data_IF_705506929173
#
_entry.id   IF_705506929173
#
_cell.length_a   1.000
_cell.length_b   1.000
_cell.length_c   1.000
_cell.angle_alpha   90.00
_cell.angle_beta   90.00
_cell.angle_gamma   90.00
#
_symmetry.space_group_name_H-M   'P 1'
#
loop_
_entity.id
_entity.type
_entity.pdbx_description
1 polymer ?
#
# COMPACT_ATOMS: atom_id res chain seq x y z
N UNK A 1 -26.11 28.35 23.19
CA UNK A 1 -24.79 28.10 23.23
C UNK A 1 -24.22 29.21 22.75
N UNK A 2 -22.79 29.74 23.04
CA UNK A 2 -22.44 30.77 23.24
C UNK A 2 -21.51 30.67 22.03
N UNK A 3 -21.13 31.68 20.75
CA UNK A 3 -20.44 30.99 20.04
C UNK A 3 -19.06 31.58 20.36
N UNK A 4 -19.23 32.55 20.53
CA UNK A 4 -18.05 33.33 20.87
C UNK A 4 -17.26 32.79 22.19
N UNK A 5 -18.03 32.31 22.92
CA UNK A 5 -17.08 31.59 24.19
C UNK A 5 -16.64 30.23 23.64
N UNK A 6 -17.36 29.41 22.98
CA UNK A 6 -15.83 28.89 22.37
C UNK A 6 -15.44 28.91 21.53
N UNK A 7 -15.14 29.97 20.96
CA UNK A 7 -14.04 30.79 20.03
C UNK A 7 -12.93 30.74 20.76
N UNK A 8 -12.96 31.55 22.16
CA UNK A 8 -12.31 31.90 22.84
C UNK A 8 -11.49 30.69 23.30
N UNK A 9 -12.24 30.11 24.37
CA UNK A 9 -11.57 28.39 24.47
C UNK A 9 -10.96 28.00 23.84
N UNK A 10 -11.38 28.03 22.22
CA UNK A 10 -10.78 27.10 21.80
C UNK A 10 -8.94 28.00 21.27
N UNK A 11 -9.39 28.96 21.27
CA UNK A 11 -7.99 30.21 21.35
C UNK A 11 -7.34 29.62 22.36
N UNK A 12 -7.42 29.93 23.54
CA UNK A 12 -6.94 29.46 24.99
C UNK A 12 -5.96 28.13 24.57
N UNK A 13 -6.94 26.85 24.11
CA UNK A 13 -6.12 25.80 24.33
C UNK A 13 -4.90 25.48 23.08
N UNK A 14 -5.73 26.30 21.97
CA UNK A 14 -4.28 26.90 20.93
C UNK A 14 -2.98 27.22 21.67
N UNK A 15 -3.42 28.38 21.86
CA UNK A 15 -2.02 29.22 22.52
C UNK A 15 -1.43 27.97 23.53
N UNK A 16 -2.67 27.06 24.62
CA UNK A 16 -1.32 25.98 25.44
C UNK A 16 -0.50 25.16 24.47
N UNK A 17 -0.93 24.83 23.09
CA UNK A 17 -0.30 23.63 22.69
C UNK A 17 0.82 24.44 21.78
N UNK A 18 0.85 25.70 21.46
CA UNK A 18 1.94 26.33 20.64
C UNK A 18 3.15 26.65 21.73
N UNK A 19 2.51 27.09 23.06
CA UNK A 19 3.69 26.97 24.47
C UNK A 19 3.99 26.38 24.61
N UNK A 20 3.54 24.86 25.08
CA UNK A 20 4.38 23.55 25.00
C UNK A 20 5.16 23.10 23.60
N UNK A 21 5.02 23.74 22.66
CA UNK A 21 5.99 23.16 21.60
C UNK A 21 6.60 24.31 20.90
N UNK A 22 6.80 25.03 21.67
CA UNK A 22 8.16 25.97 21.25
C UNK A 22 9.97 25.45 21.45
N UNK A 23 9.86 24.70 21.91
CA UNK A 23 10.74 23.34 22.08
C UNK A 23 11.36 23.01 20.93
N UNK A 24 10.40 22.47 19.69
CA UNK A 24 10.73 21.52 18.69
C UNK A 24 11.02 22.37 17.70
N UNK A 25 12.00 22.43 17.07
CA UNK A 25 12.62 22.97 16.07
C UNK A 25 12.20 22.77 15.04
N UNK A 26 11.49 21.53 14.84
CA UNK A 26 10.47 21.45 13.07
C UNK A 26 9.03 21.95 12.94
N UNK A 27 8.84 22.40 13.97
CA UNK A 27 7.55 23.41 14.48
C UNK A 27 7.86 24.82 13.99
N UNK A 28 9.01 25.16 14.12
CA UNK A 28 9.35 26.74 13.56
C UNK A 28 9.61 26.85 12.19
N UNK A 29 10.60 25.19 11.75
CA UNK A 29 10.19 25.59 10.12
C UNK A 29 9.07 25.85 9.25
N UNK A 30 8.28 24.60 10.31
CA UNK A 30 6.56 25.18 9.26
C UNK A 30 5.84 26.00 9.77
N UNK A 31 6.22 26.75 10.57
CA UNK A 31 5.68 28.49 10.77
C UNK A 31 5.94 29.42 10.20
N UNK A 32 7.77 28.83 9.86
CA UNK A 32 8.02 30.10 8.96
C UNK A 32 7.99 30.12 7.61
N UNK A 33 7.10 28.62 7.21
CA UNK A 33 7.06 28.59 5.58
C UNK A 33 5.43 28.67 5.16
N UNK A 34 5.17 28.30 6.25
CA UNK A 34 3.21 28.08 5.82
C UNK A 34 2.64 29.68 7.04
N UNK A 35 3.29 29.91 7.93
CA UNK A 35 2.77 31.55 8.33
C UNK A 35 1.57 30.67 9.50
N UNK A 36 1.14 29.46 9.81
CA UNK A 36 0.03 29.19 10.12
C UNK A 36 0.87 28.67 11.90
N UNK A 37 0.09 28.97 12.80
CA UNK A 37 0.47 28.25 13.99
C UNK A 37 0.85 26.79 14.22
N UNK A 38 1.60 26.41 15.24
CA UNK A 38 2.47 25.21 15.42
C UNK A 38 1.54 24.18 15.69
N UNK A 39 0.33 25.01 16.39
CA UNK A 39 -0.75 23.79 16.96
C UNK A 39 -1.92 23.48 16.10
N UNK A 40 -1.75 24.24 14.36
CA UNK A 40 -2.63 23.51 13.62
C UNK A 40 -1.76 22.05 13.24
N UNK A 41 -0.26 21.83 13.17
CA UNK A 41 0.47 21.09 12.63
C UNK A 41 0.25 19.97 13.72
N UNK A 42 0.72 20.22 15.08
CA UNK A 42 0.08 19.44 15.95
C UNK A 42 -0.91 18.55 16.12
N UNK A 43 -2.21 19.38 15.84
CA UNK A 43 -3.67 18.87 15.52
C UNK A 43 -3.82 18.15 14.57
N UNK A 44 -3.72 18.32 13.56
CA UNK A 44 -3.38 17.62 12.40
C UNK A 44 -2.78 16.61 12.35
N UNK A 45 -1.25 16.44 12.73
CA UNK A 45 -0.60 14.86 13.08
C UNK A 45 -1.15 14.50 14.14
N UNK A 46 -2.27 14.63 15.01
CA UNK A 46 -2.83 13.79 16.33
C UNK A 46 -3.99 13.07 15.62
N UNK A 47 -4.78 14.32 14.62
CA UNK A 47 -5.95 13.55 14.10
C UNK A 47 -6.07 12.41 12.74
N UNK A 48 -4.43 12.93 11.94
CA UNK A 48 -3.83 11.96 11.06
C UNK A 48 -3.72 10.43 11.94
N UNK A 49 -3.31 10.70 13.38
CA UNK A 49 -2.81 9.43 13.82
C UNK A 49 -4.19 8.58 14.31
N UNK A 50 -4.74 9.36 14.84
CA UNK A 50 -6.10 8.83 15.65
C UNK A 50 -6.67 8.44 14.18
N UNK A 51 -6.97 8.67 13.11
CA UNK A 51 -7.53 8.07 11.63
C UNK A 51 -6.89 7.25 11.30
N UNK A 52 -5.58 6.71 11.27
CA UNK A 52 -4.73 5.80 11.36
C UNK A 52 -4.90 4.33 12.47
N UNK A 53 -4.76 4.75 13.34
CA UNK A 53 -5.21 3.91 14.51
C UNK A 53 -6.84 3.47 13.91
N UNK A 54 -7.66 4.31 14.14
CA UNK A 54 -9.29 4.23 13.46
C UNK A 54 -9.27 3.24 11.98
N UNK A 55 -8.79 3.56 11.85
CA UNK A 55 -8.08 2.59 9.75
C UNK A 55 -7.75 1.25 10.62
N UNK A 56 -7.51 1.05 11.64
CA UNK A 56 -6.33 -0.32 11.93
C UNK A 56 -7.82 -0.81 12.91
N UNK A 57 -8.62 -0.17 13.49
CA UNK A 57 -9.43 -0.91 14.50
C UNK A 57 -10.60 -1.23 13.74
N UNK A 58 -11.46 -2.22 14.44
CA UNK A 58 -12.47 -2.54 13.41
C UNK A 58 -12.90 -3.08 11.99
N UNK A 59 -11.22 -3.66 11.41
CA UNK A 59 -11.13 -4.48 10.13
C UNK A 59 -11.32 -4.00 9.36
N UNK A 60 -11.49 -2.23 8.84
CA UNK A 60 -11.65 -0.94 8.04
C UNK A 60 -10.52 -1.53 6.76
N UNK A 61 -8.85 -1.29 7.56
CA UNK A 61 -8.30 -0.92 6.86
C UNK A 61 -7.64 -3.02 6.12
N UNK A 62 -8.05 -3.98 6.73
CA UNK A 62 -7.83 -5.31 6.37
C UNK A 62 -8.79 -5.18 5.02
N UNK A 63 -10.60 -4.63 4.86
CA UNK A 63 -11.44 -4.51 4.14
C UNK A 63 -10.41 -3.39 2.92
N UNK A 64 -10.06 -2.78 3.30
CA UNK A 64 -9.79 -1.59 2.11
C UNK A 64 -8.46 -2.24 1.29
N UNK A 65 -7.17 -3.06 2.12
CA UNK A 65 -6.48 -3.67 1.46
C UNK A 65 -7.15 -4.42 0.91
N UNK A 66 -7.75 -5.89 1.00
CA UNK A 66 -8.38 -6.51 0.27
C UNK A 66 -8.81 -5.72 -0.97
N UNK A 67 -9.59 -5.70 -0.95
CA UNK A 67 -10.32 -4.57 -2.14
C UNK A 67 -9.70 -3.94 -2.79
N UNK A 68 -8.54 -3.37 -2.55
CA UNK A 68 -7.02 -3.04 -3.39
C UNK A 68 -6.71 -4.02 -4.46
N UNK A 69 -5.96 -5.23 -3.07
CA UNK A 69 -5.65 -6.44 -3.75
C UNK A 69 -6.62 -7.25 -4.74
N UNK A 70 -7.44 -7.61 -4.52
CA UNK A 70 -8.62 -7.83 -5.67
C UNK A 70 -9.46 -7.56 -5.98
N UNK A 71 -10.39 -7.01 -5.79
CA UNK A 71 -10.33 -5.33 -7.14
C UNK A 71 -10.51 -4.85 -8.43
N UNK A 72 -8.92 -4.40 -7.83
CA UNK A 72 -8.93 -3.57 -8.92
C UNK A 72 -7.77 -4.38 -10.18
N UNK A 73 -7.09 -5.62 -9.78
CA UNK A 73 -5.98 -6.87 -10.45
C UNK A 73 -7.20 -7.65 -11.07
N UNK A 74 -8.49 -7.97 -10.25
CA UNK A 74 -9.66 -8.40 -10.78
C UNK A 74 -10.37 -7.51 -11.89
N UNK A 75 -10.55 -6.29 -12.37
CA UNK A 75 -11.03 -5.64 -13.33
C UNK A 75 -10.21 -5.81 -14.66
N UNK A 76 -8.71 -5.71 -14.26
CA UNK A 76 -7.70 -5.80 -15.29
C UNK A 76 -7.84 -7.21 -15.71
N UNK A 77 -7.91 -8.20 -14.78
CA UNK A 77 -8.16 -9.35 -15.45
C UNK A 77 -9.11 -10.05 -16.42
N UNK A 78 -10.54 -9.13 -15.70
CA UNK A 78 -11.46 -9.43 -16.65
C UNK A 78 -11.41 -8.43 -18.09
N UNK A 79 -10.52 -7.88 -18.32
CA UNK A 79 -10.31 -6.95 -19.34
C UNK A 79 -9.36 -7.72 -20.81
N UNK A 80 -8.68 -8.20 -19.49
CA UNK A 80 -8.14 -9.31 -19.98
C UNK A 80 -8.27 -10.10 -20.91
N UNK A 81 -9.33 -11.05 -20.32
CA UNK A 81 -9.98 -12.20 -20.78
C UNK A 81 -10.40 -11.58 -22.12
N UNK A 82 -10.99 -10.67 -22.22
CA UNK A 82 -11.58 -9.98 -23.84
C UNK A 82 -11.02 -9.50 -24.79
N UNK A 83 -9.76 -9.03 -24.17
CA UNK A 83 -8.41 -8.93 -25.84
C UNK A 83 -7.61 -9.98 -25.50
N UNK A 84 -7.11 -10.10 -26.99
CA UNK A 84 -6.20 -11.09 -27.27
C UNK A 84 -4.66 -10.98 -26.91
N UNK A 85 -4.49 -10.18 -26.39
CA UNK A 85 -3.19 -9.47 -26.08
C UNK A 85 -1.93 -10.51 -24.89
N UNK A 86 -1.48 -10.94 -25.06
CA UNK A 86 -0.12 -12.15 -24.38
C UNK A 86 0.75 -11.14 -23.53
N UNK A 87 0.95 -10.04 -23.78
CA UNK A 87 1.23 -8.91 -22.79
C UNK A 87 0.87 -8.89 -21.41
N UNK A 88 -0.31 -8.36 -21.47
CA UNK A 88 -1.35 -7.93 -20.13
C UNK A 88 -1.59 -9.67 -19.96
N UNK A 89 -1.66 -10.46 -20.07
CA UNK A 89 -1.82 -11.98 -19.31
C UNK A 89 -1.06 -12.18 -18.38
N UNK A 90 0.63 -11.73 -18.75
CA UNK A 90 2.04 -12.02 -18.33
C UNK A 90 2.13 -11.44 -17.36
N UNK A 91 1.73 -10.12 -17.42
CA UNK A 91 1.99 -9.09 -16.53
C UNK A 91 0.75 -9.33 -14.79
N UNK A 92 -0.46 -9.66 -15.46
CA UNK A 92 -1.44 -10.53 -14.76
C UNK A 92 -0.58 -11.49 -13.75
N UNK A 93 -0.56 -12.32 -15.05
CA UNK A 93 0.30 -13.93 -13.81
C UNK A 93 1.15 -13.15 -13.02
N UNK A 94 1.97 -12.45 -12.87
CA UNK A 94 3.17 -11.90 -12.74
C UNK A 94 2.65 -11.09 -11.49
N UNK A 95 1.97 -10.54 -11.50
CA UNK A 95 1.30 -9.99 -10.37
C UNK A 95 0.70 -10.98 -9.24
N UNK A 96 0.16 -11.49 -9.57
CA UNK A 96 -0.75 -12.80 -9.19
C UNK A 96 -0.10 -13.84 -8.06
N UNK A 97 1.24 -14.07 -8.83
CA UNK A 97 2.34 -14.93 -8.02
C UNK A 97 2.90 -14.01 -6.51
N UNK A 98 3.47 -12.67 -7.29
CA UNK A 98 3.87 -11.90 -6.57
C UNK A 98 2.87 -11.47 -4.97
N UNK A 99 1.54 -11.07 -5.49
CA UNK A 99 0.47 -10.85 -4.57
C UNK A 99 0.76 -12.19 -3.21
N UNK A 100 0.52 -13.40 -4.55
CA UNK A 100 0.22 -14.56 -3.40
C UNK A 100 1.31 -14.54 -1.98
N UNK A 101 2.78 -14.62 -2.71
CA UNK A 101 3.61 -14.56 -2.03
C UNK A 101 4.27 -13.62 -0.90
N UNK A 102 3.37 -12.08 -1.13
CA UNK A 102 3.47 -11.63 -0.36
C UNK A 102 2.41 -11.77 0.99
N UNK A 103 1.25 -12.15 0.63
CA UNK A 103 0.35 -12.74 1.51
C UNK A 103 0.87 -13.50 2.47
N UNK A 104 1.57 -14.78 2.05
CA UNK A 104 2.13 -15.59 2.58
C UNK A 104 2.61 -15.27 3.93
N UNK A 105 3.99 -14.08 3.88
CA UNK A 105 5.02 -13.29 4.29
C UNK A 105 4.04 -12.41 5.28
N UNK A 106 2.59 -12.11 4.50
CA UNK A 106 1.92 -11.06 5.61
C UNK A 106 1.08 -11.98 6.54
N UNK A 107 1.25 -13.06 6.73
CA UNK A 107 0.67 -13.82 7.79
C UNK A 107 1.34 -13.89 8.79
N UNK A 108 2.79 -13.93 8.68
CA UNK A 108 3.91 -13.68 9.91
C UNK A 108 3.81 -13.07 10.30
N UNK A 109 3.51 -12.01 9.53
CA UNK A 109 3.62 -10.43 9.99
C UNK A 109 2.73 -9.54 10.65
N UNK A 110 1.21 -10.00 10.81
CA UNK A 110 -0.07 -9.22 11.27
C UNK A 110 0.26 -9.22 12.42
N UNK A 111 0.43 -10.59 13.69
CA UNK A 111 0.83 -10.01 15.03
C UNK A 111 1.70 -9.34 15.14
N UNK A 112 2.85 -9.05 14.51
CA UNK A 112 3.53 -8.10 14.58
C UNK A 112 3.18 -6.37 14.51
N UNK A 113 3.23 -6.35 13.49
CA UNK A 113 2.89 -5.18 12.60
C UNK A 113 1.04 -4.66 13.25
N UNK A 114 0.49 -5.53 13.52
CA UNK A 114 -0.97 -4.88 13.93
C UNK A 114 -0.87 -3.78 14.95
N UNK A 115 0.22 -3.78 15.95
CA UNK A 115 0.72 -2.63 16.67
C UNK A 115 1.19 -1.37 16.12
N UNK A 116 1.16 -1.61 14.50
CA UNK A 116 1.35 -0.02 13.99
C UNK A 116 0.68 0.35 13.52
N UNK A 117 0.12 1.48 14.02
CA UNK A 117 -1.16 2.33 13.35
C UNK A 117 -1.42 2.50 11.28
N UNK A 118 0.12 2.92 11.23
CA UNK A 118 0.52 3.32 9.75
C UNK A 118 0.20 1.69 8.65
N UNK A 119 -0.17 0.68 9.35
CA UNK A 119 0.52 -0.50 8.54
C UNK A 119 -0.34 -1.06 7.36
N UNK A 120 -2.07 -0.47 7.35
CA UNK A 120 -2.76 -1.09 6.88
C UNK A 120 -2.83 0.14 5.42
N UNK A 121 -2.78 1.14 5.47
CA UNK A 121 -2.62 2.12 5.17
C UNK A 121 -1.30 2.02 3.82
N UNK A 122 -0.17 1.81 4.52
CA UNK A 122 0.72 0.89 3.84
C UNK A 122 1.41 0.26 2.87
N UNK A 123 0.20 -1.00 3.59
CA UNK A 123 0.31 -2.05 2.66
C UNK A 123 -1.44 -1.62 1.34
N UNK A 124 -1.83 -1.08 1.89
CA UNK A 124 -2.75 -0.72 0.48
C UNK A 124 -2.41 0.01 -0.45
N UNK A 125 -1.30 1.24 0.07
CA UNK A 125 -0.82 2.07 -1.12
C UNK A 125 0.00 0.90 -1.50
N UNK A 126 0.78 -0.24 -1.13
CA UNK A 126 2.18 -1.11 -1.99
C UNK A 126 1.13 -1.68 -2.52
N UNK A 127 0.06 -2.58 -2.31
CA UNK A 127 -0.88 -3.26 -2.93
C UNK A 127 -1.37 -2.44 -4.20
N UNK A 128 -1.65 -1.31 -4.20
CA UNK A 128 -2.07 -0.56 -5.17
C UNK A 128 -0.80 -0.06 -6.46
N UNK A 129 0.51 0.07 -5.71
CA UNK A 129 1.54 0.25 -6.52
C UNK A 129 1.91 -0.78 -7.23
N UNK A 130 1.62 -2.11 -6.58
CA UNK A 130 2.24 -3.38 -7.29
C UNK A 130 1.00 -3.73 -8.59
N UNK A 131 -0.19 -3.75 -8.37
CA UNK A 131 -1.46 -3.66 -9.34
C UNK A 131 -2.02 -2.69 -10.23
N UNK A 132 -1.17 -1.24 -10.18
CA UNK A 132 -1.21 -0.77 -11.34
C UNK A 132 -0.11 -1.03 -12.21
N UNK A 133 -0.87 -1.41 -13.67
CA UNK A 133 0.08 -2.06 -14.61
C UNK A 133 0.70 -0.66 -15.25
N UNK A 134 0.18 0.10 -15.20
CA UNK A 134 1.56 1.32 -15.54
C UNK A 134 2.69 1.42 -14.68
N UNK A 135 2.86 1.23 -13.56
CA UNK A 135 3.83 1.60 -12.86
C UNK A 135 5.36 0.14 -12.97
N UNK A 136 4.80 -0.85 -13.40
CA UNK A 136 5.31 -2.64 -13.67
C UNK A 136 5.76 -2.76 -12.13
N UNK A 137 5.17 -2.18 -11.06
CA UNK A 137 5.98 -2.33 -9.56
C UNK A 137 5.87 -4.15 -9.82
N UNK A 138 4.77 -4.70 -10.05
CA UNK A 138 4.88 -6.35 -9.55
C UNK A 138 5.84 -6.65 -10.77
N UNK A 139 6.46 -6.55 -11.48
CA UNK A 139 7.50 -7.16 -12.53
C UNK A 139 8.88 -6.96 -11.65
N UNK A 140 9.19 -5.45 -11.31
CA UNK A 140 10.13 -5.44 -10.19
C UNK A 140 10.49 -6.43 -9.43
N UNK A 141 8.95 -6.65 -8.03
CA UNK A 141 9.27 -7.78 -7.26
C UNK A 141 9.60 -8.77 -7.30
N UNK A 142 8.90 -9.21 -8.96
CA UNK A 142 8.84 -10.79 -9.30
C UNK A 142 10.58 -10.86 -9.95
N UNK A 143 11.82 -10.17 -10.51
CA UNK A 143 12.71 -10.29 -11.21
C UNK A 143 13.48 -9.95 -9.64
N UNK A 144 13.13 -9.40 -9.14
CA UNK A 144 14.69 -9.08 -7.56
C UNK A 144 14.17 -10.12 -6.62
N UNK A 145 13.13 -10.62 -6.69
CA UNK A 145 12.84 -11.46 -5.53
C UNK A 145 12.31 -13.15 -6.09
N UNK A 146 11.51 -13.30 -6.64
CA UNK A 146 10.91 -14.47 -6.76
C UNK A 146 11.53 -15.21 -8.06
N UNK A 147 11.99 -14.62 -9.12
CA UNK A 147 12.60 -15.33 -10.10
C UNK A 147 14.01 -16.27 -9.41
N UNK A 148 14.61 -15.51 -9.09
CA UNK A 148 15.78 -16.00 -7.99
C UNK A 148 15.45 -17.12 -7.18
N UNK A 149 14.54 -16.93 -6.86
CA UNK A 149 13.59 -17.99 -5.86
C UNK A 149 13.43 -19.20 -6.90
N UNK A 150 12.35 -19.00 -7.87
CA UNK A 150 12.02 -19.65 -8.65
C UNK A 150 12.93 -20.70 -9.64
N UNK A 151 13.91 -20.16 -10.07
CA UNK A 151 15.12 -20.51 -11.48
C UNK A 151 15.83 -21.45 -9.80
N UNK A 152 15.64 -21.70 -8.80
CA UNK A 152 16.14 -22.64 -7.90
C UNK A 152 15.51 -23.79 -7.91
N UNK A 153 14.24 -23.63 -7.94
CA UNK A 153 13.60 -25.22 -7.54
C UNK A 153 12.22 -25.35 -9.30
N UNK A 154 12.57 -24.35 -9.95
CA UNK A 154 11.70 -24.96 -11.63
C UNK A 154 13.06 -24.81 -12.24
N UNK A 155 13.64 -25.89 -13.00
CA UNK A 155 14.43 -25.90 -14.11
C UNK A 155 13.62 -26.12 -14.93
N UNK A 156 13.31 -25.60 -15.97
CA UNK A 156 12.62 -26.29 -17.32
C UNK A 156 13.45 -26.41 -17.85
N UNK A 157 13.42 -28.11 -18.30
CA UNK A 157 14.44 -28.89 -19.24
C UNK A 157 14.26 -28.47 -20.70
N UNK A 158 15.03 -28.07 -21.34
CA UNK A 158 15.10 -27.19 -22.80
C UNK A 158 14.22 -28.36 -23.36
N UNK A 159 14.73 -29.90 -23.10
CA UNK A 159 14.53 -31.00 -24.11
C UNK A 159 12.86 -31.31 -24.26
N UNK A 160 12.64 -31.01 -22.87
CA UNK A 160 10.81 -31.25 -22.80
C UNK A 160 9.96 -30.22 -23.20
N UNK A 161 10.36 -29.10 -23.17
CA UNK A 161 10.02 -28.17 -23.93
C UNK A 161 9.69 -27.90 -25.19
N UNK A 162 10.79 -28.06 -26.22
CA UNK A 162 11.06 -28.93 -27.14
C UNK A 162 10.52 -29.80 -27.67
N UNK A 163 9.81 -31.19 -27.19
CA UNK A 163 9.12 -31.94 -27.93
C UNK A 163 7.92 -31.60 -27.66
N UNK A 164 7.41 -31.02 -26.55
CA UNK A 164 6.15 -29.89 -26.35
C UNK A 164 5.52 -29.16 -27.66
N UNK A 165 6.33 -28.39 -28.22
CA UNK A 165 6.23 -27.40 -29.26
C UNK A 165 6.44 -28.11 -30.47
N UNK A 166 7.03 -29.36 -30.72
CA UNK A 166 6.86 -30.37 -31.96
C UNK A 166 5.39 -30.89 -31.75
N UNK A 167 5.34 -31.44 -30.95
CA UNK A 167 3.85 -31.74 -30.75
C UNK A 167 2.63 -31.27 -31.22
N UNK A 168 2.65 -29.80 -30.55
CA UNK A 168 1.40 -28.69 -30.88
C UNK A 168 1.88 -28.47 -32.20
N UNK A 169 2.53 -28.74 -32.99
CA UNK A 169 2.96 -28.35 -34.66
C UNK A 169 2.40 -29.46 -35.08
N UNK A 170 2.56 -30.36 -34.69
CA UNK A 170 2.06 -32.21 -35.42
C UNK A 170 0.91 -32.58 -35.25
N UNK A 171 0.12 -31.96 -34.34
CA UNK A 171 -1.39 -32.16 -34.41
C UNK A 171 -2.17 -31.51 -34.98
#
# INVERSE_FOLDING_TARGET
MDFKRLQTQAQHYLTQIDNSCKRISVLDQFENQTKLPRSYAVLAAGGIYILLVFLNFGGIGQLLSNLAGFVLPGYYSLKALKTKTTEDDTKLLTYWVVFASLQIVEFWSKTILYWIPAYFLFKTLFLVYIALPSTNGAELVYNSVISPLADRFITINPAEDLLDKVQEKTD
#
